data_IF_109694589971
#
_entry.id   IF_109694589971
#
_cell.length_a   1.000
_cell.length_b   1.000
_cell.length_c   1.000
_cell.angle_alpha   90.00
_cell.angle_beta   90.00
_cell.angle_gamma   90.00
#
_symmetry.space_group_name_H-M   'P 1'
#
loop_
_entity.id
_entity.type
_entity.pdbx_description
1 polymer ?
#
# COMPACT_ATOMS: atom_id res chain seq x y z
N UNK A 1 -24.48 -9.46 6.77
CA UNK A 1 -23.11 -9.96 6.83
C UNK A 1 -23.10 -10.75 7.72
N UNK A 2 -22.60 -12.44 6.94
CA UNK A 2 -22.76 -13.36 7.88
C UNK A 2 -21.30 -13.29 8.97
N UNK A 3 -22.25 -13.39 10.37
CA UNK A 3 -21.28 -13.61 11.80
C UNK A 3 -20.43 -14.69 11.55
N UNK A 4 -18.88 -14.42 12.35
CA UNK A 4 -18.03 -15.63 11.86
C UNK A 4 -18.80 -16.45 13.01
N UNK A 5 -18.55 -17.94 12.45
CA UNK A 5 -18.83 -19.64 13.60
C UNK A 5 -18.36 -19.22 14.95
N UNK A 6 -17.08 -18.66 15.03
CA UNK A 6 -16.21 -18.32 17.01
C UNK A 6 -16.62 -17.18 17.19
N UNK A 7 -17.42 -17.09 18.55
CA UNK A 7 -17.87 -15.68 19.43
C UNK A 7 -16.22 -15.12 19.74
N UNK A 8 -14.99 -15.97 19.85
CA UNK A 8 -14.18 -14.88 20.08
C UNK A 8 -12.79 -14.33 19.20
N UNK A 9 -13.50 -14.96 17.47
CA UNK A 9 -12.62 -14.02 16.53
C UNK A 9 -13.19 -13.20 16.23
N UNK A 10 -12.78 -11.71 16.41
CA UNK A 10 -13.33 -11.02 15.37
C UNK A 10 -13.79 -10.69 14.18
N UNK A 11 -14.74 -10.45 13.93
CA UNK A 11 -15.17 -10.09 12.37
C UNK A 11 -14.07 -9.38 12.06
N UNK A 12 -13.45 -10.14 10.85
CA UNK A 12 -12.40 -9.33 9.93
C UNK A 12 -13.46 -8.32 9.21
N UNK A 13 -12.46 -6.88 9.35
CA UNK A 13 -12.94 -5.83 8.57
C UNK A 13 -12.34 -5.20 7.95
N UNK A 14 -12.55 -4.49 6.43
CA UNK A 14 -11.34 -3.77 5.80
C UNK A 14 -10.97 -2.17 6.30
N UNK A 15 -10.77 -2.36 7.47
CA UNK A 15 -10.99 -0.97 8.09
C UNK A 15 -9.68 -0.42 7.19
N UNK A 16 -8.39 -1.33 7.12
CA UNK A 16 -7.60 0.01 6.29
C UNK A 16 -7.90 0.39 4.68
N UNK A 17 -8.81 -0.45 4.26
CA UNK A 17 -9.09 -0.22 2.41
C UNK A 17 -9.94 0.94 2.70
N UNK A 18 -11.12 0.40 4.00
CA UNK A 18 -11.90 2.01 4.08
C UNK A 18 -11.18 3.29 4.13
N UNK A 19 -10.59 3.00 5.05
CA UNK A 19 -9.73 4.50 5.71
C UNK A 19 -9.28 5.26 4.36
N UNK A 20 -8.16 4.19 3.31
CA UNK A 20 -7.57 4.53 2.45
C UNK A 20 -8.39 5.30 1.58
N UNK A 21 -9.64 4.70 1.28
CA UNK A 21 -10.86 5.16 0.33
C UNK A 21 -11.49 6.43 1.02
N UNK A 22 -11.76 6.68 2.20
CA UNK A 22 -12.08 7.79 2.77
C UNK A 22 -11.04 8.91 2.14
N UNK A 23 -9.95 8.64 2.74
CA UNK A 23 -8.96 9.68 2.41
C UNK A 23 -8.89 10.15 1.33
N UNK A 24 -9.06 9.22 0.18
CA UNK A 24 -8.13 9.39 -1.09
C UNK A 24 -10.03 9.98 -1.56
N UNK A 25 -11.07 10.02 -1.71
CA UNK A 25 -12.39 10.81 -1.66
C UNK A 25 -12.21 12.15 -1.22
N UNK A 26 -11.82 12.25 0.33
CA UNK A 26 -11.95 13.85 0.43
C UNK A 26 -10.59 14.80 0.10
N UNK A 27 -9.59 13.88 0.02
CA UNK A 27 -9.08 15.62 -0.38
C UNK A 27 -8.03 14.72 -2.22
N UNK A 28 -8.98 14.14 -3.03
CA UNK A 28 -8.68 13.88 -4.77
C UNK A 28 -10.19 13.46 -5.25
N UNK A 29 -10.55 14.31 -5.16
CA UNK A 29 -12.41 13.54 -5.43
C UNK A 29 -12.68 13.65 -6.71
N UNK A 30 -11.71 14.80 -7.53
CA UNK A 30 -12.00 15.18 -9.00
C UNK A 30 -10.44 14.40 -9.86
N UNK A 31 -9.89 13.69 -9.12
CA UNK A 31 -8.85 12.90 -10.07
C UNK A 31 -9.20 11.27 -9.86
N UNK A 32 -9.06 10.99 -11.17
CA UNK A 32 -8.51 9.41 -11.19
C UNK A 32 -7.92 8.08 -10.07
N UNK A 33 -8.47 7.83 -9.45
CA UNK A 33 -7.39 7.09 -8.18
C UNK A 33 -8.15 5.44 -8.42
N UNK A 34 -7.20 4.73 -7.54
CA UNK A 34 -7.28 3.19 -7.70
C UNK A 34 -6.66 2.56 -6.85
N UNK A 35 -7.37 1.73 -5.77
CA UNK A 35 -6.68 1.45 -4.75
C UNK A 35 -6.52 -0.33 -4.86
N UNK A 36 -5.44 -0.84 -4.45
CA UNK A 36 -4.74 -2.21 -4.08
C UNK A 36 -4.10 -2.14 -5.54
N UNK A 37 -3.30 -2.12 -5.46
CA UNK A 37 -2.38 -1.46 -7.25
C UNK A 37 -1.46 -2.11 -7.03
N UNK A 38 -1.29 -2.93 -7.96
CA UNK A 38 0.17 -3.77 -8.39
C UNK A 38 1.54 -2.70 -9.15
N UNK A 39 2.19 -2.56 -8.49
CA UNK A 39 3.07 -1.63 -9.00
C UNK A 39 4.04 -2.44 -9.84
N UNK A 40 3.83 -3.48 -10.00
CA UNK A 40 4.89 -4.59 -10.92
C UNK A 40 6.24 -4.74 -10.40
N UNK A 41 7.55 -5.40 -11.25
CA UNK A 41 8.50 -5.77 -10.79
C UNK A 41 9.44 -4.98 -10.32
N UNK A 42 10.37 -5.27 -9.49
CA UNK A 42 11.40 -4.49 -8.57
C UNK A 42 12.31 -3.98 -9.78
N UNK A 43 12.59 -2.37 -9.95
CA UNK A 43 13.51 -1.63 -11.03
C UNK A 43 14.69 -2.56 -11.70
N UNK A 44 15.42 -2.23 -12.43
CA UNK A 44 16.69 -2.63 -12.97
C UNK A 44 17.47 -1.94 -11.53
N UNK A 45 17.06 -0.70 -12.05
CA UNK A 45 17.80 0.51 -11.47
C UNK A 45 18.31 0.29 -9.63
N UNK A 46 17.83 -0.78 -9.33
CA UNK A 46 17.67 -1.27 -7.60
C UNK A 46 18.03 -2.66 -7.71
N UNK A 47 18.38 -3.66 -8.85
CA UNK A 47 19.14 -4.69 -8.74
C UNK A 47 20.61 -4.78 -8.33
N UNK A 48 21.04 -5.80 -7.72
CA UNK A 48 22.21 -5.66 -7.10
C UNK A 48 22.80 -4.78 -5.89
N UNK A 49 21.34 -3.71 -5.61
CA UNK A 49 21.67 -2.66 -4.63
C UNK A 49 21.52 -3.12 -2.99
N UNK A 50 20.86 -4.62 -3.40
CA UNK A 50 20.68 -5.34 -1.78
C UNK A 50 22.04 -6.10 -1.39
N UNK A 51 22.22 -6.16 -0.17
CA UNK A 51 23.35 -7.35 -0.16
C UNK A 51 23.36 -8.88 0.13
N UNK A 52 21.91 -9.01 0.18
CA UNK A 52 21.87 -10.78 -0.15
C UNK A 52 20.37 -10.50 -1.28
N UNK A 53 20.40 -11.91 -1.60
CA UNK A 53 19.14 -11.81 -2.73
C UNK A 53 18.02 -11.84 -2.01
N UNK A 54 18.20 -12.54 -0.78
CA UNK A 54 16.85 -12.87 0.17
C UNK A 54 16.31 -11.41 0.25
N UNK A 55 16.91 -10.78 0.54
CA UNK A 55 16.56 -9.31 0.92
C UNK A 55 16.06 -8.54 -0.26
N UNK A 56 16.89 -8.57 -1.30
CA UNK A 56 16.36 -8.53 -2.41
C UNK A 56 14.50 -8.94 -3.35
N UNK A 57 14.62 -9.90 -2.71
CA UNK A 57 13.37 -10.86 -2.78
C UNK A 57 12.17 -10.18 -1.94
N UNK A 58 12.58 -10.01 -0.80
CA UNK A 58 11.85 -9.25 0.31
C UNK A 58 11.38 -8.06 -0.27
N UNK A 59 12.01 -7.21 -0.47
CA UNK A 59 11.69 -5.69 -1.10
C UNK A 59 11.13 -5.90 -2.46
N UNK A 60 11.06 -6.72 -3.20
CA UNK A 60 10.78 -7.08 -4.15
C UNK A 60 9.08 -7.75 -4.06
N UNK A 61 8.79 -8.59 -2.46
CA UNK A 61 7.38 -8.91 -2.64
C UNK A 61 6.67 -7.14 -2.11
N UNK A 62 7.49 -6.56 -1.31
CA UNK A 62 6.54 -5.26 -0.51
C UNK A 62 6.53 -4.42 -1.46
N UNK A 63 7.59 -4.12 -2.92
CA UNK A 63 7.14 -3.16 -3.31
C UNK A 63 6.34 -3.26 -4.86
N UNK A 64 5.60 -4.66 -4.69
CA UNK A 64 4.83 -4.67 -5.73
C UNK A 64 3.13 -3.93 -5.33
N UNK A 65 3.12 -3.48 -4.16
CA UNK A 65 1.54 -3.26 -4.23
C UNK A 65 1.57 -1.83 -3.39
N UNK A 66 0.88 -0.73 -3.30
CA UNK A 66 0.30 0.50 -2.78
C UNK A 66 -1.05 0.02 -2.79
N UNK A 67 -1.46 0.75 -1.30
CA UNK A 67 -2.84 0.78 -1.22
C UNK A 67 -3.32 2.02 -1.55
N UNK A 68 -2.97 2.67 -2.53
CA UNK A 68 -3.70 3.69 -3.39
C UNK A 68 -2.64 4.65 -4.39
N UNK A 69 -3.38 4.86 -5.45
CA UNK A 69 -2.57 5.87 -6.37
C UNK A 69 -4.08 6.64 -7.11
N UNK A 70 -2.97 7.81 -6.92
CA UNK A 70 -4.32 9.04 -7.67
C UNK A 70 -3.27 9.43 -9.04
N UNK A 71 -3.91 9.25 -10.10
CA UNK A 71 -3.30 10.26 -11.03
C UNK A 71 -3.77 11.73 -11.38
N UNK A 72 -2.66 12.48 -11.55
CA UNK A 72 -2.61 13.95 -11.75
C UNK A 72 -2.11 14.08 -13.10
N UNK A 73 -2.06 15.21 -13.53
CA UNK A 73 -1.74 15.79 -15.01
C UNK A 73 -0.22 15.27 -15.13
N UNK A 74 0.57 16.09 -13.97
CA UNK A 74 1.76 16.14 -14.11
C UNK A 74 2.63 15.22 -13.17
N UNK A 75 1.89 13.85 -12.63
CA UNK A 75 2.04 13.44 -11.12
C UNK A 75 1.70 12.31 -10.66
N UNK A 76 1.74 11.82 -10.44
CA UNK A 76 1.44 10.11 -9.40
C UNK A 76 1.51 10.01 -8.34
N UNK A 77 0.44 10.11 -7.34
CA UNK A 77 0.85 10.15 -5.75
C UNK A 77 0.12 8.59 -5.11
N UNK A 78 1.39 8.19 -4.98
CA UNK A 78 1.34 6.82 -3.67
C UNK A 78 1.08 7.23 -2.38
N UNK A 79 0.32 6.26 -2.08
CA UNK A 79 -0.81 6.19 -1.06
C UNK A 79 -0.45 4.76 0.34
N UNK A 80 -0.22 4.86 1.03
CA UNK A 80 -0.13 4.22 2.06
C UNK A 80 -0.81 4.47 3.07
N UNK A 81 -1.88 4.09 3.37
CA UNK A 81 -2.28 3.82 4.87
C UNK A 81 -2.30 3.26 6.09
N UNK A 82 -1.87 3.41 6.66
CA UNK A 82 -1.46 3.03 8.31
C UNK A 82 -2.34 2.93 9.17
N UNK A 83 -2.86 1.84 10.16
CA UNK A 83 -3.85 2.11 11.21
C UNK A 83 -2.66 2.36 12.54
N UNK A 84 -1.70 1.77 12.39
CA UNK A 84 -1.17 2.22 13.72
C UNK A 84 0.60 2.73 13.14
N UNK A 85 0.42 4.09 14.16
CA UNK A 85 2.09 5.19 13.66
C UNK A 85 3.21 4.34 13.85
N UNK A 86 4.05 3.13 13.96
CA UNK A 86 5.08 2.50 13.93
C UNK A 86 6.19 3.63 13.07
N UNK A 87 7.41 4.25 14.00
CA UNK A 87 8.23 4.95 13.48
C UNK A 87 8.71 4.31 11.95
N UNK A 88 9.13 2.83 11.52
CA UNK A 88 9.75 2.34 10.63
C UNK A 88 8.88 2.16 9.15
N UNK A 89 7.75 2.71 9.39
CA UNK A 89 6.47 2.74 8.38
C UNK A 89 6.74 3.84 7.41
N UNK A 90 7.13 5.06 7.78
CA UNK A 90 7.32 6.37 6.63
C UNK A 90 8.64 6.08 5.83
N UNK A 91 9.79 4.74 5.88
CA UNK A 91 10.27 4.26 5.34
C UNK A 91 10.20 3.73 4.20
N UNK A 92 8.92 3.15 4.34
CA UNK A 92 8.40 2.02 3.01
C UNK A 92 7.86 2.95 1.96
N UNK A 93 7.31 4.07 2.29
CA UNK A 93 7.16 5.15 1.06
C UNK A 93 8.42 5.45 0.43
N UNK A 94 9.98 5.31 0.90
CA UNK A 94 10.97 5.91 0.23
C UNK A 94 11.61 4.88 -0.31
N UNK A 95 11.38 4.01 -0.53
CA UNK A 95 11.50 2.26 -1.09
C UNK A 95 9.95 2.03 -2.34
N UNK A 96 9.15 2.86 -3.09
CA UNK A 96 8.82 3.56 -4.34
C UNK A 96 9.95 4.48 -5.23
#
# INVERSE_FOLDING_TARGET
MPKSKNPDKRDWQPRETRLVSEFVARFYPDYESRTHVHLGSTPPRLKGKFTSEETARLVGVFRRWADAIVFMPDRLILIEGKILPVPGVISQLKLY
#
